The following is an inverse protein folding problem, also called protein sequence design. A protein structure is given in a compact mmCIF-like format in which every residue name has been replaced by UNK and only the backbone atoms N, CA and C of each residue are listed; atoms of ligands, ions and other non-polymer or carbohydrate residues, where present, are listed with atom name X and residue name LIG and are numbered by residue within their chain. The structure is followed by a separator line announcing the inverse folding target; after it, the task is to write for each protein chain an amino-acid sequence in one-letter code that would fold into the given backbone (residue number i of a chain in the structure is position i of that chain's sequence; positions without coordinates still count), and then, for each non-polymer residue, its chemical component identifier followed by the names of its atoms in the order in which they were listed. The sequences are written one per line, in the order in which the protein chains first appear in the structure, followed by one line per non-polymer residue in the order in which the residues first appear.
data_IF_846510116224
#
_entry.id   IF_846510116224
#
_cell.length_a   1.000
_cell.length_b   1.000
_cell.length_c   1.000
_cell.angle_alpha   90.00
_cell.angle_beta   90.00
_cell.angle_gamma   90.00
#
_symmetry.space_group_name_H-M   'P 1'
#
loop_
_entity.id
_entity.type
_entity.pdbx_description
1 polymer ?
#
# COMPACT_ATOMS: atom_id res chain seq x y z
N UNK A 1 16.42 17.75 10.01
CA UNK A 1 15.25 16.53 10.57
C UNK A 1 14.20 17.34 11.44
N UNK A 2 13.13 17.94 11.97
CA UNK A 2 12.63 18.38 13.29
C UNK A 2 12.87 16.99 13.90
N UNK A 3 13.13 17.18 15.61
CA UNK A 3 12.97 16.39 16.49
C UNK A 3 10.95 16.08 16.51
N UNK A 4 10.60 14.73 16.79
CA UNK A 4 9.47 14.41 16.51
C UNK A 4 8.91 15.37 18.02
N UNK A 5 9.46 15.32 19.21
CA UNK A 5 9.21 16.23 20.59
C UNK A 5 8.63 17.40 20.72
N UNK A 6 9.40 18.45 19.67
CA UNK A 6 9.11 19.65 18.87
C UNK A 6 7.52 19.94 18.80
N UNK A 7 7.30 19.14 18.14
CA UNK A 7 5.86 19.44 17.76
C UNK A 7 4.96 18.96 18.71
N UNK A 8 5.08 18.86 19.82
CA UNK A 8 4.24 18.35 20.60
C UNK A 8 4.62 19.16 22.45
N UNK A 9 5.45 19.83 22.21
CA UNK A 9 6.12 20.42 23.64
C UNK A 9 5.36 21.26 24.15
N UNK A 10 4.20 21.31 23.74
CA UNK A 10 3.02 22.47 24.92
C UNK A 10 2.14 21.11 25.39
N UNK A 11 2.28 19.93 25.25
CA UNK A 11 1.50 18.79 25.61
C UNK A 11 2.40 18.19 26.69
N UNK A 12 3.47 18.14 27.08
CA UNK A 12 4.36 17.17 27.86
C UNK A 12 4.32 18.33 29.11
N UNK A 13 4.12 17.61 30.03
CA UNK A 13 3.92 18.21 31.67
C UNK A 13 5.61 17.81 32.51
N UNK A 14 6.29 18.35 32.00
CA UNK A 14 7.52 18.86 32.96
C UNK A 14 7.72 17.56 34.48
N UNK A 15 6.72 17.75 34.57
CA UNK A 15 6.63 16.79 36.09
C UNK A 15 6.57 15.50 36.07
N UNK A 16 5.67 14.82 35.05
CA UNK A 16 4.96 14.09 34.57
C UNK A 16 6.03 12.64 34.03
N UNK A 17 6.11 11.71 34.27
CA UNK A 17 6.28 10.40 34.01
C UNK A 17 5.88 9.92 33.01
N UNK A 18 6.25 9.76 32.13
CA UNK A 18 6.22 9.13 30.26
C UNK A 18 6.74 7.77 30.38
N UNK A 19 5.92 6.55 29.51
CA UNK A 19 6.27 5.65 29.35
C UNK A 19 6.07 5.07 27.85
N UNK A 20 6.60 4.25 27.24
CA UNK A 20 6.72 3.72 25.62
C UNK A 20 4.88 3.92 25.32
N UNK A 21 4.03 3.42 25.80
CA UNK A 21 2.15 3.56 25.40
C UNK A 21 2.07 5.02 25.55
N UNK A 22 2.51 5.61 26.38
CA UNK A 22 2.32 7.40 26.78
C UNK A 22 2.88 8.09 25.61
N UNK A 23 4.03 8.12 24.98
CA UNK A 23 4.91 8.38 24.34
C UNK A 23 4.39 8.08 22.75
N UNK A 24 4.15 6.78 22.72
CA UNK A 24 2.94 6.69 21.47
C UNK A 24 1.97 7.67 21.22
N UNK A 25 0.79 7.74 22.37
CA UNK A 25 -0.38 8.09 22.60
C UNK A 25 -0.12 10.14 22.42
N UNK A 26 0.99 10.51 23.02
CA UNK A 26 1.81 11.73 22.32
C UNK A 26 2.11 12.23 21.82
N UNK A 27 2.68 11.09 20.49
CA UNK A 27 3.48 11.58 19.56
C UNK A 27 1.56 11.43 18.39
N UNK A 28 1.01 10.67 18.43
CA UNK A 28 -0.14 10.44 17.81
C UNK A 28 0.57 9.09 16.79
N UNK A 29 1.47 8.08 17.47
CA UNK A 29 2.38 7.17 16.05
C UNK A 29 1.84 5.75 16.52
N UNK A 30 2.00 4.66 15.74
CA UNK A 30 1.79 3.65 16.48
C UNK A 30 3.09 3.07 17.02
N UNK A 31 2.70 2.15 18.12
CA UNK A 31 3.46 1.40 19.17
C UNK A 31 5.10 1.38 18.64
N UNK A 32 4.78 0.42 17.36
CA UNK A 32 6.02 -0.40 17.02
C UNK A 32 7.12 0.76 15.96
N UNK A 33 6.43 2.00 15.74
CA UNK A 33 7.15 3.36 15.30
C UNK A 33 7.60 3.87 16.21
N UNK A 34 7.09 4.14 17.56
CA UNK A 34 7.40 4.73 19.00
C UNK A 34 8.59 4.06 19.54
N UNK A 35 8.70 2.58 19.31
CA UNK A 35 9.24 1.71 19.89
C UNK A 35 11.12 1.83 18.97
N UNK A 36 10.42 1.95 17.19
CA UNK A 36 11.90 2.28 16.81
C UNK A 36 12.25 3.40 17.36
N UNK A 37 11.65 4.53 17.30
CA UNK A 37 12.62 5.75 17.82
C UNK A 37 13.22 5.66 19.24
N UNK A 38 12.70 4.76 20.42
CA UNK A 38 13.34 4.50 21.38
C UNK A 38 14.28 3.68 21.45
N UNK A 39 14.75 2.81 20.66
CA UNK A 39 15.67 1.90 20.60
C UNK A 39 16.72 2.38 19.61
N UNK A 40 16.36 3.53 18.70
CA UNK A 40 17.20 4.30 17.79
C UNK A 40 17.91 5.95 18.65
N UNK A 41 17.15 5.54 19.60
CA UNK A 41 17.87 6.66 21.02
C UNK A 41 17.93 7.90 20.51
N UNK A 42 16.48 8.00 19.98
CA UNK A 42 15.58 9.34 19.85
C UNK A 42 14.97 10.05 20.85
N UNK A 43 14.76 9.37 22.09
CA UNK A 43 14.51 10.15 23.32
C UNK A 43 15.73 9.47 24.50
N UNK A 44 16.60 10.52 24.54
CA UNK A 44 17.71 10.11 25.93
C UNK A 44 17.21 10.30 27.05
N UNK A 45 17.84 9.88 28.36
CA UNK A 45 17.54 10.40 29.62
C UNK A 45 16.34 8.94 30.21
N UNK A 46 15.95 7.96 29.77
CA UNK A 46 15.28 7.13 30.52
C UNK A 46 15.79 6.43 31.36
N UNK A 47 15.14 6.02 32.56
CA UNK A 47 14.96 5.70 33.55
C UNK A 47 14.99 4.21 33.65
N UNK A 48 15.39 3.27 34.52
CA UNK A 48 14.19 1.88 34.76
C UNK A 48 13.83 1.93 35.80
N UNK A 49 12.27 1.80 35.63
CA UNK A 49 11.47 1.21 36.57
C UNK A 49 11.33 -0.02 36.88
N UNK A 50 11.10 -0.71 38.13
CA UNK A 50 10.55 -2.09 37.84
C UNK A 50 9.01 -2.08 37.91
N UNK A 51 8.35 -2.70 37.06
CA UNK A 51 6.63 -3.03 36.72
C UNK A 51 6.00 -3.59 38.21
N UNK A 52 5.38 -2.66 38.45
CA UNK A 52 4.68 -3.58 39.83
C UNK A 52 4.03 -4.90 39.72
N UNK A 53 4.23 -5.44 40.63
CA UNK A 53 3.23 -7.05 40.07
C UNK A 53 4.27 -8.17 39.13
N UNK A 54 4.92 -7.55 38.62
CA UNK A 54 5.85 -8.30 37.48
C UNK A 54 7.35 -8.12 37.72
N UNK A 55 8.24 -9.46 37.50
CA UNK A 55 9.79 -9.37 37.55
C UNK A 55 10.43 -8.83 36.37
N UNK A 56 10.16 -8.04 36.07
CA UNK A 56 10.31 -7.07 34.46
C UNK A 56 10.79 -5.67 35.14
N UNK A 57 11.88 -4.68 34.06
CA UNK A 57 11.52 -3.66 34.39
C UNK A 57 11.44 -2.62 32.90
N UNK A 58 11.20 -1.56 32.93
CA UNK A 58 10.50 -0.63 31.78
C UNK A 58 11.24 0.67 31.91
N UNK A 59 11.39 1.36 30.64
CA UNK A 59 11.80 2.42 30.68
C UNK A 59 10.65 3.59 30.82
N UNK A 60 11.43 4.62 31.85
CA UNK A 60 10.49 5.43 31.78
C UNK A 60 11.13 7.32 31.63
N UNK A 61 10.63 7.67 30.76
CA UNK A 61 11.04 9.27 30.78
C UNK A 61 10.38 10.51 31.95
N UNK A 62 11.27 11.17 32.46
CA UNK A 62 10.28 12.82 32.89
C UNK A 62 10.23 13.27 31.76
N UNK A 63 9.21 14.52 32.12
CA UNK A 63 8.63 15.64 31.11
C UNK A 63 9.96 16.22 30.76
N UNK A 64 10.29 16.59 31.94
CA UNK A 64 11.19 17.57 31.76
C UNK A 64 13.08 17.09 30.75
N UNK A 65 13.36 15.96 31.02
CA UNK A 65 14.13 15.11 30.30
C UNK A 65 13.43 14.68 28.42
N UNK A 66 11.88 14.64 28.43
CA UNK A 66 11.42 14.61 26.74
C UNK A 66 11.70 16.17 26.27
N UNK A 67 11.74 17.34 26.96
CA UNK A 67 11.27 18.63 26.83
C UNK A 67 12.87 18.82 26.61
N UNK A 68 13.77 18.37 26.92
CA UNK A 68 15.21 18.59 26.46
C UNK A 68 15.51 17.67 25.72
N UNK A 69 15.32 16.58 25.31
CA UNK A 69 15.34 16.13 24.09
C UNK A 69 15.25 16.65 22.90
N UNK A 70 14.22 17.06 23.08
CA UNK A 70 13.62 17.92 21.75
C UNK A 70 14.49 19.03 21.20
N UNK A 71 15.06 19.50 21.96
CA UNK A 71 16.34 20.64 21.72
C UNK A 71 18.16 19.91 21.01
N UNK A 72 17.68 18.39 21.33
CA UNK A 72 18.84 17.66 20.90
C UNK A 72 18.97 17.55 19.20
N UNK A 73 19.91 17.17 18.84
CA UNK A 73 20.32 16.59 17.33
C UNK A 73 19.57 14.97 17.31
N UNK A 74 19.26 14.42 16.73
CA UNK A 74 18.85 13.31 16.65
C UNK A 74 20.09 12.42 16.42
N UNK A 75 20.27 11.28 16.16
CA UNK A 75 21.63 10.45 16.59
C UNK A 75 21.44 10.53 15.18
N UNK A 76 22.32 10.23 14.40
CA UNK A 76 22.66 9.61 13.21
C UNK A 76 21.80 8.32 12.51
N UNK A 77 20.99 8.68 11.46
CA UNK A 77 20.75 7.25 10.95
C UNK A 77 21.26 6.16 10.01
N UNK A 78 21.77 5.46 10.93
CA UNK A 78 23.35 4.35 10.75
C UNK A 78 22.09 3.20 9.70
N UNK A 79 22.72 3.46 8.39
CA UNK A 79 22.54 2.15 7.32
C UNK A 79 23.44 1.13 7.36
N UNK A 80 24.34 0.78 8.28
CA UNK A 80 25.02 -0.33 8.44
C UNK A 80 23.71 -0.94 9.72
N UNK A 81 22.95 -0.61 10.41
CA UNK A 81 22.38 -0.85 11.72
C UNK A 81 21.73 -1.11 11.69
N UNK A 82 20.44 -0.42 10.75
CA UNK A 82 19.25 -0.19 10.79
C UNK A 82 18.86 -0.54 9.05
N UNK A 83 17.33 -1.76 9.44
CA UNK A 83 16.95 -2.04 7.89
C UNK A 83 16.43 -0.54 7.18
N UNK A 84 16.24 -0.72 5.73
CA UNK A 84 15.97 0.68 4.68
C UNK A 84 14.08 0.51 5.59
N UNK A 85 13.24 -0.32 6.12
CA UNK A 85 11.97 0.27 6.63
C UNK A 85 12.20 0.66 7.60
N UNK A 86 13.03 0.79 8.72
CA UNK A 86 13.11 1.39 10.22
C UNK A 86 13.44 2.46 9.71
N UNK A 87 15.05 3.03 9.21
CA UNK A 87 15.46 4.31 8.81
C UNK A 87 14.32 5.33 8.08
N UNK A 88 13.59 4.73 7.32
CA UNK A 88 12.61 5.39 6.07
C UNK A 88 11.59 5.87 7.36
N UNK A 89 10.91 4.63 8.18
CA UNK A 89 10.35 5.28 9.13
C UNK A 89 10.61 6.15 10.00
N UNK A 90 12.10 6.25 10.39
CA UNK A 90 12.69 7.40 11.04
C UNK A 90 13.17 8.59 10.15
N UNK A 91 12.51 8.78 9.36
CA UNK A 91 12.35 10.18 8.49
C UNK A 91 13.53 10.04 7.29
N UNK A 92 14.40 8.73 7.23
CA UNK A 92 15.68 8.47 6.46
C UNK A 92 14.70 8.80 4.92
N UNK A 93 15.37 9.94 4.21
CA UNK A 93 14.92 10.14 2.53
C UNK A 93 15.75 10.03 1.57
N UNK A 94 16.90 9.12 2.09
CA UNK A 94 18.10 8.64 1.20
C UNK A 94 17.19 7.70 -0.40
N UNK A 95 18.03 7.80 -1.39
CA UNK A 95 17.31 6.93 -2.70
C UNK A 95 16.82 5.55 -2.01
N UNK A 96 18.20 4.63 -1.34
CA UNK A 96 17.86 3.15 -1.02
C UNK A 96 16.41 3.03 -0.43
N UNK A 97 16.11 3.78 0.96
CA UNK A 97 14.92 4.10 1.76
C UNK A 97 13.94 4.48 1.15
N UNK A 98 13.81 5.54 0.26
CA UNK A 98 12.64 5.84 -1.05
C UNK A 98 12.58 4.46 -1.51
N UNK A 99 12.97 4.16 -2.36
CA UNK A 99 13.29 2.38 -3.30
C UNK A 99 12.66 1.43 -2.61
N UNK A 100 13.23 1.35 -1.39
CA UNK A 100 12.66 0.35 -0.18
C UNK A 100 10.51 0.53 -0.12
N UNK A 101 10.60 1.77 0.66
CA UNK A 101 9.18 1.89 0.77
C UNK A 101 8.34 2.39 -0.32
N UNK A 102 8.95 2.40 -1.65
CA UNK A 102 7.85 2.75 -3.26
C UNK A 102 7.83 1.09 -3.54
N UNK A 103 8.54 -0.21 -3.50
CA UNK A 103 8.89 -1.65 -3.52
C UNK A 103 7.59 -1.89 -2.62
N UNK A 104 7.54 -1.74 -1.07
CA UNK A 104 6.58 -2.18 -0.21
C UNK A 104 5.24 -1.89 -0.68
N UNK A 105 5.36 -0.12 -0.68
CA UNK A 105 3.72 0.27 -0.55
C UNK A 105 3.41 -0.49 -2.33
N UNK A 106 4.40 -0.71 -3.35
CA UNK A 106 3.79 -1.24 -4.55
C UNK A 106 3.11 -2.56 -4.31
N UNK A 107 4.05 -3.54 -3.33
CA UNK A 107 3.59 -4.97 -3.36
C UNK A 107 2.66 -5.25 -2.37
N UNK A 108 2.03 -4.49 -1.47
CA UNK A 108 1.29 -4.01 -0.52
C UNK A 108 -0.16 -4.01 -1.72
N UNK A 109 -0.16 -2.80 -2.18
CA UNK A 109 -1.09 -2.10 -3.30
C UNK A 109 -1.80 -3.52 -4.07
N UNK A 110 -0.50 -4.32 -4.80
CA UNK A 110 -0.68 -5.35 -5.49
C UNK A 110 -1.44 -7.05 -5.11
N UNK A 111 -0.59 -7.06 -3.82
CA UNK A 111 -1.43 -7.86 -2.88
C UNK A 111 -3.42 -7.48 -2.11
N UNK A 112 -3.29 -6.23 -2.24
CA UNK A 112 -4.92 -5.31 -1.80
C UNK A 112 -5.57 -5.85 -3.22
N UNK A 113 -4.90 -5.38 -4.84
CA UNK A 113 -5.74 -5.85 -5.85
C UNK A 113 -5.79 -7.19 -5.83
N UNK A 114 -4.95 -8.10 -5.59
CA UNK A 114 -5.38 -9.50 -6.04
C UNK A 114 -6.10 -10.15 -4.90
N UNK A 115 -6.21 -9.80 -3.61
CA UNK A 115 -7.46 -10.26 -2.98
C UNK A 115 -8.89 -9.68 -3.16
N UNK A 116 -8.67 -8.39 -4.21
CA UNK A 116 -10.34 -7.56 -4.80
C UNK A 116 -10.47 -8.34 -5.88
N UNK A 117 -9.92 -8.99 -6.56
CA UNK A 117 -10.04 -9.84 -7.93
C UNK A 117 -9.42 -11.26 -7.60
N UNK A 118 -10.00 -11.75 -6.99
CA UNK A 118 -9.53 -13.17 -6.78
C UNK A 118 -9.63 -14.15 -7.99
N UNK A 119 -8.57 -14.96 -8.28
CA UNK A 119 -8.85 -16.34 -9.01
C UNK A 119 -10.09 -16.96 -9.63
N UNK A 120 -11.16 -16.99 -8.52
CA UNK A 120 -12.00 -17.56 -9.12
C UNK A 120 -13.37 -16.90 -9.87
N UNK A 121 -13.18 -15.32 -9.52
CA UNK A 121 -13.57 -14.44 -10.00
C UNK A 121 -13.13 -13.74 -11.41
N UNK A 122 -11.68 -13.92 -11.74
CA UNK A 122 -11.03 -13.94 -12.88
C UNK A 122 -11.27 -15.15 -13.92
N UNK A 123 -11.96 -16.21 -13.66
CA UNK A 123 -12.37 -17.39 -14.09
C UNK A 123 -13.63 -16.81 -14.51
N UNK A 124 -13.97 -16.67 -13.89
CA UNK A 124 -15.90 -16.33 -13.91
C UNK A 124 -16.11 -15.46 -15.35
N UNK A 125 -15.08 -14.50 -14.99
CA UNK A 125 -15.34 -13.58 -16.01
C UNK A 125 -14.91 -13.82 -17.41
N UNK A 126 -13.44 -14.46 -17.48
CA UNK A 126 -13.49 -15.46 -18.74
C UNK A 126 -14.74 -16.06 -19.42
N UNK A 127 -15.29 -17.23 -18.60
CA UNK A 127 -16.17 -18.24 -18.51
C UNK A 127 -17.17 -17.11 -19.66
N UNK A 128 -18.01 -16.12 -18.51
CA UNK A 128 -18.99 -15.37 -19.29
C UNK A 128 -18.86 -14.75 -20.36
N UNK A 129 -17.75 -14.07 -20.70
CA UNK A 129 -17.25 -13.91 -22.06
C UNK A 129 -17.01 -14.99 -23.29
N UNK A 130 -16.07 -16.10 -22.39
CA UNK A 130 -16.10 -16.91 -23.65
C UNK A 130 -17.56 -17.43 -24.38
N UNK A 131 -18.27 -17.58 -23.25
CA UNK A 131 -19.47 -18.00 -23.36
C UNK A 131 -20.37 -17.88 -24.32
N UNK A 132 -20.30 -16.14 -24.61
CA UNK A 132 -20.91 -15.22 -25.36
C UNK A 132 -22.67 -14.80 -24.50
N UNK A 133 -22.84 -14.98 -23.16
CA UNK A 133 -23.40 -15.11 -22.08
C UNK A 133 -24.01 -13.26 -21.64
N UNK A 134 -22.66 -12.51 -22.46
CA UNK A 134 -22.99 -11.25 -22.13
C UNK A 134 -22.59 -10.37 -23.61
N UNK A 135 -22.41 -9.20 -23.63
CA UNK A 135 -22.12 -8.83 -24.82
C UNK A 135 -21.12 -7.41 -24.55
N UNK A 136 -20.56 -7.60 -23.26
CA UNK A 136 -19.50 -6.78 -22.58
C UNK A 136 -18.73 -7.62 -22.12
N UNK A 137 -17.37 -6.72 -21.96
CA UNK A 137 -16.63 -6.83 -20.33
C UNK A 137 -17.32 -6.32 -19.53
N UNK A 138 -17.82 -5.60 -19.53
CA UNK A 138 -17.90 -4.35 -18.11
C UNK A 138 -19.28 -5.17 -17.59
N UNK A 139 -19.97 -5.85 -18.28
CA UNK A 139 -21.38 -6.62 -18.01
C UNK A 139 -21.05 -7.77 -17.32
N UNK A 140 -19.91 -8.71 -17.86
CA UNK A 140 -19.05 -9.76 -17.33
C UNK A 140 -18.68 -9.41 -15.77
N UNK A 141 -17.92 -8.54 -16.25
CA UNK A 141 -17.52 -7.92 -14.69
C UNK A 141 -18.64 -7.26 -13.64
N UNK A 142 -19.74 -6.99 -14.28
CA UNK A 142 -20.77 -6.61 -13.19
C UNK A 142 -21.31 -7.81 -12.61
N UNK A 143 -21.51 -8.95 -13.83
CA UNK A 143 -22.22 -10.33 -13.01
C UNK A 143 -21.23 -11.19 -12.59
N UNK A 144 -20.00 -10.86 -12.18
CA UNK A 144 -18.98 -11.34 -11.37
C UNK A 144 -18.66 -10.55 -10.19
N UNK A 145 -19.69 -9.44 -9.97
CA UNK A 145 -19.43 -8.76 -8.70
C UNK A 145 -18.15 -8.07 -8.95
N UNK A 146 -17.35 -7.82 -9.86
CA UNK A 146 -15.70 -6.95 -9.81
C UNK A 146 -16.17 -5.89 -10.50
N UNK A 147 -15.51 -4.54 -10.64
CA UNK A 147 -15.60 -3.80 -10.87
C UNK A 147 -14.89 -3.38 -12.38
N UNK A 148 -15.28 -3.28 -13.76
CA UNK A 148 -14.50 -3.30 -14.66
C UNK A 148 -13.21 -2.68 -15.13
N UNK A 149 -12.82 -1.70 -13.83
CA UNK A 149 -11.69 -0.97 -13.59
C UNK A 149 -10.53 -2.06 -12.96
N UNK A 150 -10.87 -3.32 -12.44
CA UNK A 150 -10.08 -4.33 -11.83
C UNK A 150 -9.84 -5.14 -13.09
N UNK A 151 -10.64 -5.01 -14.01
CA UNK A 151 -10.35 -6.38 -14.90
C UNK A 151 -9.55 -6.03 -15.84
N UNK A 152 -9.53 -4.81 -16.47
CA UNK A 152 -8.15 -3.73 -17.19
C UNK A 152 -7.02 -3.40 -16.37
N UNK A 153 -7.77 -3.28 -14.94
CA UNK A 153 -6.07 -3.18 -14.30
C UNK A 153 -5.27 -4.19 -14.40
N UNK A 154 -5.92 -5.66 -14.32
CA UNK A 154 -5.11 -6.56 -14.35
C UNK A 154 -4.73 -7.11 -15.61
N UNK A 155 -5.28 -6.65 -15.92
CA UNK A 155 -4.57 -6.89 -18.28
C UNK A 155 -4.03 -5.97 -18.11
N UNK A 156 -4.07 -5.20 -18.31
CA UNK A 156 -2.39 -4.44 -17.97
C UNK A 156 -1.15 -4.56 -17.51
N UNK A 157 -0.85 -5.39 -16.66
CA UNK A 157 -0.10 -5.52 -15.58
C UNK A 157 0.03 -6.80 -16.17
N UNK A 158 -0.32 -8.16 -16.21
CA UNK A 158 -0.65 -9.61 -16.09
C UNK A 158 -0.88 -10.03 -17.46
N UNK A 159 -0.02 -10.28 -18.15
CA UNK A 159 0.21 -10.51 -20.11
C UNK A 159 -0.64 -11.97 -19.83
N UNK A 160 -0.32 -12.91 -18.74
CA UNK A 160 -1.07 -14.34 -18.84
C UNK A 160 -2.54 -14.04 -19.06
N UNK A 161 -3.30 -13.25 -17.89
CA UNK A 161 -4.69 -12.62 -18.11
C UNK A 161 -5.04 -11.70 -19.36
N UNK A 162 -3.93 -11.21 -19.62
CA UNK A 162 -4.62 -10.18 -21.08
C UNK A 162 -4.83 -10.68 -22.14
N UNK A 163 -3.52 -12.16 -22.17
CA UNK A 163 -4.08 -13.07 -23.55
C UNK A 163 -5.43 -13.79 -23.29
N UNK A 164 -5.79 -14.65 -22.11
CA UNK A 164 -6.73 -15.19 -21.90
C UNK A 164 -7.78 -14.11 -22.26
N UNK A 165 -8.52 -12.76 -21.28
CA UNK A 165 -9.39 -12.19 -21.85
C UNK A 165 -9.27 -11.75 -23.09
N UNK A 166 -7.97 -11.50 -24.28
CA UNK A 166 -8.30 -11.24 -25.41
C UNK A 166 -8.80 -12.52 -26.26
N UNK A 167 -8.52 -13.66 -25.69
CA UNK A 167 -9.06 -14.85 -26.16
C UNK A 167 -10.33 -15.05 -26.17
N UNK A 168 -10.93 -15.08 -24.63
CA UNK A 168 -12.48 -14.98 -24.35
C UNK A 168 -13.08 -13.68 -25.41
N UNK A 169 -12.71 -12.61 -24.96
CA UNK A 169 -13.35 -11.47 -25.71
C UNK A 169 -13.46 -11.98 -27.35
N UNK A 170 -12.77 -12.85 -28.10
CA UNK A 170 -13.19 -13.28 -29.47
C UNK A 170 -14.41 -13.53 -29.70
N UNK A 171 -15.32 -14.10 -28.70
CA UNK A 171 -16.74 -14.31 -28.26
C UNK A 171 -17.99 -13.14 -28.65
N UNK A 172 -17.42 -11.91 -28.10
CA UNK A 172 -17.70 -10.71 -28.16
C UNK A 172 -18.07 -10.51 -30.01
N UNK A 173 -17.51 -10.42 -30.97
CA UNK A 173 -17.67 -10.38 -32.31
C UNK A 173 -18.87 -10.86 -32.88
N UNK A 174 -19.43 -9.30 -33.00
CA UNK A 174 -20.78 -9.21 -33.79
C UNK A 174 -20.67 -10.12 -34.97
N UNK A 175 -20.57 -11.62 -35.40
CA UNK A 175 -20.58 -12.30 -36.88
C UNK A 175 -20.22 -11.43 -38.05
N UNK A 176 -20.02 -11.93 -39.36
CA UNK A 176 -19.59 -10.77 -40.59
C UNK A 176 -18.77 -10.00 -40.79
N UNK A 177 -19.00 -9.09 -41.88
CA UNK A 177 -17.90 -8.19 -42.15
C UNK A 177 -17.52 -7.36 -41.20
N UNK A 178 -18.02 -6.78 -40.31
CA UNK A 178 -18.07 -6.07 -39.09
C UNK A 178 -16.57 -6.05 -38.26
N UNK A 179 -16.63 -7.45 -38.16
CA UNK A 179 -15.98 -7.66 -37.12
C UNK A 179 -14.22 -7.33 -37.13
N UNK A 180 -13.68 -7.14 -36.14
CA UNK A 180 -11.95 -6.32 -36.60
C UNK A 180 -12.04 -4.94 -37.30
N UNK A 181 -13.15 -3.97 -37.85
CA UNK A 181 -13.54 -2.96 -38.04
C UNK A 181 -13.26 -1.68 -37.41
N UNK A 182 -13.12 -0.49 -37.25
CA UNK A 182 -13.63 0.42 -36.37
C UNK A 182 -15.28 1.10 -36.53
N UNK A 183 -15.45 0.79 -37.82
CA UNK A 183 -17.14 0.54 -38.22
C UNK A 183 -17.90 -0.27 -37.48
N UNK A 184 -17.34 -1.42 -36.60
CA UNK A 184 -17.82 -3.02 -36.06
C UNK A 184 -17.88 -2.27 -34.25
N UNK A 185 -16.98 -1.53 -34.03
CA UNK A 185 -17.06 -1.24 -33.06
C UNK A 185 -18.13 0.13 -32.94
N UNK A 186 -18.48 0.96 -33.53
CA UNK A 186 -19.33 2.22 -32.82
C UNK A 186 -20.74 1.65 -33.11
N UNK A 187 -20.74 0.20 -33.91
CA UNK A 187 -22.43 -0.38 -34.25
C UNK A 187 -22.54 -1.64 -33.35
N UNK A 188 -21.59 -1.54 -32.46
CA UNK A 188 -21.59 -2.56 -31.07
C UNK A 188 -20.86 -3.65 -30.94
N UNK A 189 -19.85 -3.97 -31.72
CA UNK A 189 -18.78 -5.22 -31.69
C UNK A 189 -17.89 -4.71 -30.60
N UNK A 190 -18.04 -5.43 -29.47
CA UNK A 190 -16.58 -5.28 -28.34
C UNK A 190 -15.39 -6.81 -28.33
N UNK A 191 -16.06 -7.20 -29.48
CA UNK A 191 -14.73 -8.55 -29.64
C UNK A 191 -13.47 -7.67 -29.65
N UNK A 192 -12.63 -8.94 -29.38
CA UNK A 192 -10.69 -8.31 -29.54
C UNK A 192 -10.33 -7.43 -30.57
N UNK A 193 -10.47 -8.20 -31.58
CA UNK A 193 -10.47 -7.61 -32.84
C UNK A 193 -11.15 -6.27 -33.38
N UNK A 194 -12.31 -6.09 -32.72
CA UNK A 194 -12.81 -4.22 -32.49
C UNK A 194 -12.41 -3.68 -31.90
N UNK A 195 -11.95 -3.74 -30.82
CA UNK A 195 -11.22 -3.47 -29.73
C UNK A 195 -9.86 -2.48 -30.29
N UNK A 196 -9.06 -3.45 -31.17
CA UNK A 196 -8.07 -3.33 -31.04
C UNK A 196 -7.98 -1.95 -32.93
N UNK A 197 -9.16 -2.45 -33.48
CA UNK A 197 -9.08 -1.29 -34.16
C UNK A 197 -9.79 0.07 -34.12
N UNK A 198 -10.47 -0.11 -33.16
CA UNK A 198 -10.62 1.33 -32.18
C UNK A 198 -9.84 1.81 -32.20
N UNK A 199 -8.60 1.15 -31.10
CA UNK A 199 -7.91 1.86 -30.50
C UNK A 199 -6.24 0.59 -30.31
N UNK A 200 -5.89 1.55 -31.62
CA UNK A 200 -4.44 -0.16 -31.77
C UNK A 200 -3.51 0.59 -30.21
N UNK A 201 -3.50 -0.71 -29.51
CA UNK A 201 -2.14 -0.62 -29.19
C UNK A 201 -1.05 -0.18 -29.48
N UNK A 202 -0.75 1.06 -29.23
CA UNK A 202 0.31 1.61 -29.28
C UNK A 202 1.78 0.27 -28.20
#
# INVERSE_FOLDING_TARGET
MDHPLARVLDRIDPDARYRAPDLSELLGLARSSTNTLILSGWFPGAEWERVPGADGRQRVWTGAALIAAADTDPPALDHSRYAPSTLWRLGCGCDDCLAWHNADSRERRRALADAAFPEQRRRQVLELVSAGDVDSIEEAAARAEVSPGRVFGLARRDEGFRAALDEAAVALCVGGDLCGRPRGYRTGCRGTACRRAHRPLA
#
